data_IF_832645083729
#
_entry.id   IF_832645083729
#
_cell.length_a   1.000
_cell.length_b   1.000
_cell.length_c   1.000
_cell.angle_alpha   90.00
_cell.angle_beta   90.00
_cell.angle_gamma   90.00
#
_symmetry.space_group_name_H-M   'P 1'
#
loop_
_entity.id
_entity.type
_entity.pdbx_description
1 polymer ?
#
# COMPACT_ATOMS: atom_id res chain seq x y z
N UNK A 1 26.90 13.28 5.63
CA UNK A 1 25.99 11.49 6.13
C UNK A 1 24.73 11.72 5.84
N UNK A 2 24.40 10.67 5.02
CA UNK A 2 23.03 10.63 4.69
C UNK A 2 21.78 9.74 5.52
N UNK A 3 21.55 10.41 6.66
CA UNK A 3 20.71 9.59 7.21
C UNK A 3 19.85 8.27 6.89
N UNK A 4 20.35 7.19 6.86
CA UNK A 4 19.79 6.24 6.59
C UNK A 4 18.32 5.99 6.83
N UNK A 5 16.98 5.95 5.58
CA UNK A 5 15.91 5.83 5.87
C UNK A 5 15.63 4.80 6.41
N UNK A 6 14.65 5.06 8.22
CA UNK A 6 14.76 4.51 9.06
C UNK A 6 14.25 2.89 8.64
N UNK A 7 13.90 1.70 8.44
CA UNK A 7 13.72 0.95 7.95
C UNK A 7 12.16 0.14 8.08
N UNK A 8 11.56 1.03 8.29
CA UNK A 8 10.08 0.91 8.77
C UNK A 8 9.42 -0.39 7.75
N UNK A 9 9.36 -1.54 8.57
CA UNK A 9 8.71 -2.65 8.50
C UNK A 9 7.30 -2.82 8.22
N UNK A 10 6.49 -3.42 7.53
CA UNK A 10 5.06 -3.46 7.73
C UNK A 10 4.87 -4.42 9.03
N UNK A 11 3.92 -4.28 9.93
CA UNK A 11 3.49 -4.85 10.66
C UNK A 11 2.06 -5.20 10.41
N UNK A 12 1.21 -6.61 11.31
CA UNK A 12 0.07 -6.93 10.80
C UNK A 12 -0.99 -6.29 11.69
N UNK A 13 -1.96 -5.64 10.78
CA UNK A 13 -2.87 -4.64 11.69
C UNK A 13 -3.59 -5.59 13.16
N UNK A 14 -4.12 -5.01 14.14
CA UNK A 14 -4.87 -5.70 14.67
C UNK A 14 -6.06 -6.30 14.54
N UNK A 15 -6.59 -6.98 15.27
CA UNK A 15 -8.17 -7.62 14.91
C UNK A 15 -8.99 -6.32 14.67
N UNK A 16 -9.72 -6.39 14.11
CA UNK A 16 -11.12 -5.07 13.37
C UNK A 16 -10.41 -3.88 12.87
N UNK A 17 -8.80 -4.08 12.28
CA UNK A 17 -8.51 -3.56 10.98
C UNK A 17 -8.10 -3.95 9.83
N UNK A 18 -7.73 -3.11 9.05
CA UNK A 18 -7.50 -3.45 7.42
C UNK A 18 -6.21 -2.67 6.96
N UNK A 19 -5.23 -4.00 6.54
CA UNK A 19 -4.33 -3.25 5.69
C UNK A 19 -4.78 -2.71 4.27
N UNK A 20 -4.73 -1.50 4.16
CA UNK A 20 -4.74 -0.93 2.28
C UNK A 20 -3.62 -0.68 2.12
N UNK A 21 -3.06 -1.16 0.81
CA UNK A 21 -2.32 -1.00 0.10
C UNK A 21 -2.62 -0.32 -1.01
N UNK A 22 -1.76 1.18 -1.25
CA UNK A 22 -2.25 2.04 -2.13
C UNK A 22 -0.81 1.91 -3.45
N UNK A 23 -1.36 1.91 -4.96
CA UNK A 23 -0.43 1.83 -5.63
C UNK A 23 -1.00 2.95 -6.42
N UNK A 24 0.13 3.77 -7.72
CA UNK A 24 -0.10 4.85 -8.25
C UNK A 24 0.59 4.41 -9.87
N UNK A 25 0.08 4.53 -11.00
CA UNK A 25 0.65 3.89 -12.01
C UNK A 25 -0.11 5.20 -12.72
N UNK A 26 1.41 6.08 -13.94
CA UNK A 26 1.45 6.65 -14.85
C UNK A 26 1.85 5.90 -16.07
N UNK A 27 1.09 6.48 -16.91
CA UNK A 27 1.70 5.89 -18.77
C UNK A 27 2.06 6.66 -19.01
N UNK A 28 3.29 6.63 -19.24
CA UNK A 28 3.92 7.56 -20.24
C UNK A 28 3.44 8.06 -21.52
N UNK A 29 3.50 9.14 -22.05
CA UNK A 29 2.89 9.70 -23.70
C UNK A 29 2.03 9.53 -23.84
N UNK A 30 1.07 8.96 -22.33
CA UNK A 30 -0.59 8.92 -22.41
C UNK A 30 -1.30 9.89 -21.82
N UNK A 31 -0.69 10.84 -20.59
CA UNK A 31 -0.83 11.81 -19.68
C UNK A 31 -2.00 11.26 -18.69
N UNK A 32 -2.05 9.59 -18.91
CA UNK A 32 -2.80 9.41 -17.62
C UNK A 32 -2.20 8.64 -16.62
N UNK A 33 -2.97 9.04 -15.33
CA UNK A 33 -3.16 8.09 -14.54
C UNK A 33 -3.92 7.67 -13.45
N UNK A 34 -3.41 6.47 -12.98
CA UNK A 34 -4.35 5.27 -12.24
C UNK A 34 -3.92 5.66 -10.45
N UNK A 35 -5.32 5.18 -10.51
CA UNK A 35 -4.86 4.68 -8.90
C UNK A 35 -5.19 3.58 -8.52
N UNK A 36 -4.59 2.67 -7.72
CA UNK A 36 -5.11 1.42 -7.21
C UNK A 36 -5.14 1.29 -5.63
N UNK A 37 -6.57 0.58 -5.05
CA UNK A 37 -6.46 0.25 -3.91
C UNK A 37 -6.60 -0.84 -3.19
N UNK A 38 -5.99 -1.35 -2.55
CA UNK A 38 -6.36 -3.09 -2.08
C UNK A 38 -6.18 -3.69 -0.67
N UNK A 39 -7.25 -4.31 0.00
CA UNK A 39 -7.53 -3.88 1.15
C UNK A 39 -7.36 -5.63 1.64
N UNK A 40 -7.18 -5.70 2.70
CA UNK A 40 -6.78 -7.12 3.50
C UNK A 40 -7.44 -7.05 4.88
N UNK A 41 -8.00 -8.31 5.41
CA UNK A 41 -8.53 -8.04 6.98
C UNK A 41 -7.50 -8.33 7.62
N UNK A 42 -7.55 -8.17 8.75
CA UNK A 42 -6.82 -8.51 9.77
C UNK A 42 -5.77 -10.31 9.71
N UNK A 43 -6.52 -11.09 9.27
CA UNK A 43 -5.93 -12.08 8.63
C UNK A 43 -4.76 -12.35 7.61
N UNK A 44 -5.05 -11.10 6.67
CA UNK A 44 -4.08 -11.11 5.29
C UNK A 44 -5.47 -11.31 4.49
N UNK A 45 -6.70 -11.94 4.30
CA UNK A 45 -7.56 -12.69 3.30
C UNK A 45 -7.96 -11.13 2.50
N UNK A 46 -7.84 -11.01 0.81
CA UNK A 46 -8.48 -9.83 0.50
C UNK A 46 -9.68 -9.22 0.24
N UNK A 47 -10.36 -8.39 0.66
CA UNK A 47 -12.00 -8.04 0.72
C UNK A 47 -12.40 -6.83 -0.34
N UNK A 48 -11.50 -6.21 -0.84
CA UNK A 48 -11.83 -4.74 -1.93
C UNK A 48 -10.40 -4.55 -2.52
#
# INVERSE_FOLDING_TARGET
>A
MATEPGQFRWKKPAPGWVKCNVDVAFVTGSKKTSLGLCFHDSNGQFIA
#
